data_IF_050249507160
#
_entry.id   IF_050249507160
#
_cell.length_a   1.000
_cell.length_b   1.000
_cell.length_c   1.000
_cell.angle_alpha   90.00
_cell.angle_beta   90.00
_cell.angle_gamma   90.00
#
_symmetry.space_group_name_H-M   'P 1'
#
loop_
_entity.id
_entity.type
_entity.pdbx_description
1 polymer ?
#
# COMPACT_ATOMS: atom_id res chain seq x y z
N UNK A 1 4.02 26.81 -16.02
CA UNK A 1 2.85 26.47 -15.54
C UNK A 1 3.35 26.42 -14.25
N UNK A 2 2.56 27.47 -13.49
CA UNK A 2 2.35 27.73 -12.73
C UNK A 2 1.76 26.74 -12.05
N UNK A 3 2.34 26.13 -11.78
CA UNK A 3 1.82 25.17 -10.15
C UNK A 3 0.80 25.86 -9.02
N UNK A 4 -0.25 26.04 -9.05
CA UNK A 4 -1.21 26.53 -7.98
C UNK A 4 -1.24 25.71 -7.22
N UNK A 5 0.05 26.16 -5.68
CA UNK A 5 -0.07 25.55 -4.66
C UNK A 5 -1.30 25.67 -3.60
N UNK A 6 -2.15 25.70 -3.88
CA UNK A 6 -3.28 25.46 -3.55
C UNK A 6 -4.67 23.99 -3.45
N UNK A 7 -4.44 23.37 -2.78
CA UNK A 7 -5.26 22.47 -2.53
C UNK A 7 -5.23 21.37 -3.77
N UNK A 8 -3.96 20.81 -3.73
CA UNK A 8 -3.60 19.74 -4.47
C UNK A 8 -4.23 18.16 -4.26
N UNK A 9 -5.32 17.92 -4.81
CA UNK A 9 -5.72 16.44 -4.63
C UNK A 9 -6.07 16.26 -6.12
N UNK A 10 -5.56 15.10 -6.16
CA UNK A 10 -5.67 14.16 -7.24
C UNK A 10 -6.38 12.56 -7.61
N UNK A 11 -7.70 12.71 -8.50
CA UNK A 11 -8.54 11.66 -8.53
C UNK A 11 -7.70 10.77 -9.36
N UNK A 12 -7.86 9.57 -8.79
CA UNK A 12 -7.11 8.50 -9.54
C UNK A 12 -8.36 7.44 -10.27
N UNK A 13 -8.66 7.23 -11.79
CA UNK A 13 -9.51 6.67 -12.32
C UNK A 13 -9.61 5.76 -13.31
N UNK A 14 -9.89 5.20 -13.23
CA UNK A 14 -9.53 3.85 -14.51
C UNK A 14 -9.69 2.02 -14.40
N UNK A 15 -9.46 1.36 -15.23
CA UNK A 15 -9.29 0.09 -14.91
C UNK A 15 -8.19 -0.60 -15.03
N UNK A 16 -7.50 -0.26 -14.29
CA UNK A 16 -5.77 -0.23 -13.81
C UNK A 16 -5.26 -1.18 -12.92
N UNK A 17 -4.37 -2.09 -12.71
CA UNK A 17 -3.85 -2.80 -11.64
C UNK A 17 -3.75 -2.20 -10.49
N UNK A 18 -3.55 -2.68 -9.22
CA UNK A 18 -3.03 -1.95 -8.46
C UNK A 18 -2.11 -1.36 -7.81
N UNK A 19 -1.01 -1.60 -8.31
CA UNK A 19 0.59 -1.01 -8.40
C UNK A 19 0.17 0.44 -9.74
N UNK A 20 -0.58 0.24 -10.28
CA UNK A 20 -0.56 1.85 -11.13
C UNK A 20 -0.90 2.59 -10.14
N UNK A 21 -2.06 2.82 -9.02
CA UNK A 21 -2.36 3.67 -7.88
C UNK A 21 -1.86 3.45 -7.48
N UNK A 22 -1.12 2.66 -6.60
CA UNK A 22 0.19 2.78 -5.44
C UNK A 22 1.21 3.92 -6.17
N UNK A 23 1.84 3.66 -7.11
CA UNK A 23 3.16 4.12 -8.35
C UNK A 23 2.15 5.60 -8.43
N UNK A 24 1.27 6.15 -8.82
CA UNK A 24 0.90 7.46 -8.89
C UNK A 24 0.48 8.16 -7.84
N UNK A 25 0.07 7.48 -7.13
CA UNK A 25 -0.13 7.99 -5.58
C UNK A 25 0.73 8.46 -4.65
N UNK A 26 2.41 7.50 -4.72
CA UNK A 26 3.24 7.99 -4.15
C UNK A 26 3.51 9.31 -5.00
N UNK A 27 3.81 9.14 -6.31
CA UNK A 27 4.55 10.14 -7.20
C UNK A 27 3.95 11.77 -7.03
N UNK A 28 3.12 11.34 -6.34
CA UNK A 28 2.09 12.89 -6.42
C UNK A 28 2.14 13.39 -4.92
N UNK A 29 2.53 12.54 -4.17
CA UNK A 29 2.61 12.90 -2.63
C UNK A 29 3.47 14.18 -2.59
N UNK A 30 3.03 15.75 -1.74
CA UNK A 30 2.28 15.35 -0.70
C UNK A 30 0.85 15.50 -1.28
N UNK A 31 0.10 15.72 -2.42
CA UNK A 31 -1.05 16.26 -2.79
C UNK A 31 -2.01 14.65 -1.91
N UNK A 32 -3.22 15.12 -2.08
CA UNK A 32 -4.29 14.26 -1.28
C UNK A 32 -4.70 13.63 -2.50
N UNK A 33 -5.25 12.17 -2.58
CA UNK A 33 -5.51 11.19 -3.21
C UNK A 33 -6.64 10.72 -3.10
N UNK A 34 -7.20 10.64 -4.18
CA UNK A 34 -8.75 10.07 -4.04
C UNK A 34 -8.89 8.98 -5.44
N UNK A 35 -9.18 8.10 -4.70
CA UNK A 35 -9.44 6.57 -6.06
C UNK A 35 -11.34 6.49 -6.28
N UNK A 36 -11.29 6.50 -7.23
CA UNK A 36 -12.41 5.88 -8.11
C UNK A 36 -12.99 4.52 -7.91
N UNK A 37 -14.09 4.04 -7.13
CA UNK A 37 -14.72 3.56 -6.61
C UNK A 37 -16.23 2.98 -6.69
N UNK A 38 -17.01 2.88 -8.17
CA UNK A 38 -18.20 2.82 -8.02
C UNK A 38 -19.24 1.83 -7.37
N UNK A 39 -18.21 1.14 -6.55
CA UNK A 39 -18.53 0.17 -5.59
C UNK A 39 -19.09 1.10 -4.49
N UNK A 40 -18.48 2.23 -3.83
CA UNK A 40 -18.76 2.76 -2.53
C UNK A 40 -19.93 3.89 -2.98
N UNK A 41 -20.34 4.23 -1.81
CA UNK A 41 -21.12 5.33 -2.06
C UNK A 41 -20.24 6.77 -2.24
N UNK A 42 -20.84 7.49 -3.01
CA UNK A 42 -20.46 8.86 -3.65
C UNK A 42 -19.00 8.44 -4.35
N UNK A 43 -19.03 7.27 -5.21
CA UNK A 43 -17.86 7.21 -6.36
C UNK A 43 -16.15 6.93 -5.97
N UNK A 44 -16.21 7.90 -4.90
CA UNK A 44 -14.51 8.23 -4.51
C UNK A 44 -14.62 7.64 -3.29
N UNK A 45 -12.95 7.18 -2.92
CA UNK A 45 -12.07 7.21 -1.54
C UNK A 45 -11.13 7.93 -1.73
N UNK A 46 -11.11 8.83 -0.56
CA UNK A 46 -10.27 9.54 0.05
C UNK A 46 -9.32 8.63 0.70
N UNK A 47 -7.96 8.73 0.34
CA UNK A 47 -6.93 8.02 1.11
C UNK A 47 -6.72 8.77 1.93
N UNK A 48 -6.47 8.25 3.41
CA UNK A 48 -6.22 8.84 4.87
C UNK A 48 -4.79 8.92 4.77
N UNK A 49 -4.24 9.75 5.98
CA UNK A 49 -2.96 8.92 6.49
C UNK A 49 -2.99 8.18 7.59
N UNK A 50 -2.05 6.84 7.36
CA UNK A 50 -2.55 6.02 8.26
C UNK A 50 -1.71 5.61 9.45
N UNK A 51 -2.14 5.62 11.16
CA UNK A 51 -0.83 5.34 12.21
C UNK A 51 -0.55 4.32 11.92
N UNK A 52 1.03 4.30 12.31
CA UNK A 52 2.03 3.46 12.37
C UNK A 52 2.38 3.33 13.95
N UNK A 53 2.33 2.12 14.31
CA UNK A 53 2.58 1.62 16.03
C UNK A 53 2.66 0.17 16.24
N UNK A 54 3.57 -0.32 17.08
CA UNK A 54 4.05 -1.73 17.47
C UNK A 54 2.55 -2.66 17.07
N UNK A 55 1.63 -2.16 17.54
CA UNK A 55 0.37 -3.00 17.71
C UNK A 55 -0.71 -2.11 16.46
N UNK A 56 -1.20 -3.31 15.36
CA UNK A 56 -1.81 -3.58 14.38
C UNK A 56 -3.28 -2.74 15.05
N UNK A 57 -4.14 -2.71 13.66
CA UNK A 57 -5.84 -2.47 14.08
C UNK A 57 -6.71 -3.63 14.07
N UNK A 58 -7.82 -3.77 14.78
CA UNK A 58 -8.65 -5.46 15.04
C UNK A 58 -9.08 -5.31 13.51
N UNK A 59 -9.17 -4.45 12.64
CA UNK A 59 -9.88 -4.76 11.41
C UNK A 59 -9.06 -5.88 10.39
N UNK A 60 -7.65 -5.97 10.99
CA UNK A 60 -6.44 -5.84 9.83
C UNK A 60 -5.68 -7.42 10.77
N UNK A 61 -5.73 -8.21 10.28
CA UNK A 61 -4.27 -9.74 10.68
C UNK A 61 -3.17 -9.26 9.52
N UNK A 62 -2.01 -9.17 10.62
CA UNK A 62 -0.55 -8.69 9.71
C UNK A 62 0.39 -10.07 10.22
N UNK A 63 0.92 -10.14 9.47
CA UNK A 63 2.10 -11.56 9.13
C UNK A 63 3.72 -10.54 8.87
N UNK A 64 4.30 -10.34 9.63
CA UNK A 64 5.66 -10.16 9.12
C UNK A 64 7.01 -10.22 9.19
N UNK A 65 7.71 -10.59 8.42
CA UNK A 65 9.03 -11.66 8.28
C UNK A 65 9.93 -11.12 7.74
N UNK A 66 11.48 -10.91 8.44
CA UNK A 66 12.36 -9.85 7.86
C UNK A 66 13.22 -10.72 6.75
N UNK A 67 13.45 -10.52 5.96
CA UNK A 67 14.04 -11.35 4.65
C UNK A 67 15.39 -10.80 4.49
N UNK A 68 15.94 -10.07 5.35
CA UNK A 68 17.39 -9.19 5.42
C UNK A 68 17.10 -8.04 4.62
N UNK A 69 17.08 -8.17 3.34
CA UNK A 69 16.85 -6.97 2.25
C UNK A 69 15.95 -6.22 1.91
N UNK A 70 14.83 -6.89 2.42
CA UNK A 70 13.80 -6.43 2.70
C UNK A 70 12.46 -6.88 3.99
N UNK A 71 11.36 -6.32 4.20
CA UNK A 71 10.86 -6.90 5.05
C UNK A 71 9.48 -7.33 4.12
N UNK A 72 8.94 -8.55 4.46
CA UNK A 72 7.48 -8.83 3.89
C UNK A 72 6.45 -9.17 4.77
N UNK A 73 5.30 -8.02 4.34
CA UNK A 73 4.34 -7.47 5.05
C UNK A 73 2.92 -8.28 4.32
N UNK A 74 2.61 -9.21 5.21
CA UNK A 74 1.19 -9.55 4.83
C UNK A 74 -0.22 -9.24 5.28
N UNK A 75 -0.59 -8.64 5.00
CA UNK A 75 -2.07 -8.16 5.52
C UNK A 75 -3.22 -9.10 5.13
N UNK A 76 -4.64 -9.57 6.26
CA UNK A 76 -5.57 -10.35 5.81
C UNK A 76 -7.08 -9.39 6.56
N UNK A 77 -7.95 -9.18 5.92
CA UNK A 77 -9.07 -8.47 6.90
C UNK A 77 -9.67 -9.39 7.60
N UNK A 78 -10.25 -9.35 8.98
CA UNK A 78 -10.55 -9.70 9.86
C UNK A 78 -11.38 -9.00 10.60
N UNK A 79 -12.44 -8.22 9.54
CA UNK A 79 -13.67 -7.57 10.57
C UNK A 79 -14.45 -8.90 11.32
N UNK A 80 -15.10 -8.38 11.72
CA UNK A 80 -16.10 -9.61 12.77
C UNK A 80 -17.15 -9.66 11.65
N UNK A 81 -18.00 -8.54 11.03
CA UNK A 81 -18.73 -8.52 9.84
C UNK A 81 -18.12 -8.92 8.72
N UNK A 82 -17.06 -9.73 8.59
CA UNK A 82 -16.51 -10.40 7.22
C UNK A 82 -16.49 -9.23 6.69
N UNK A 83 -16.23 -8.16 6.44
CA UNK A 83 -16.36 -7.55 5.52
C UNK A 83 -15.78 -5.96 5.84
N UNK A 84 -14.69 -5.50 5.01
CA UNK A 84 -13.81 -4.07 5.20
C UNK A 84 -14.17 -3.22 4.31
N UNK A 85 -14.83 -2.28 4.98
CA UNK A 85 -15.74 -1.19 4.34
C UNK A 85 -14.74 0.23 4.64
N UNK A 86 -15.26 1.37 3.38
CA UNK A 86 -14.62 2.68 3.44
C UNK A 86 -14.55 3.23 5.01
N UNK A 87 -15.69 2.86 5.57
CA UNK A 87 -15.52 3.75 7.31
C UNK A 87 -14.35 3.32 7.57
N UNK A 88 -14.15 2.01 8.01
CA UNK A 88 -12.75 1.15 8.63
C UNK A 88 -11.49 2.43 8.40
N UNK A 89 -11.70 2.50 6.92
CA UNK A 89 -10.10 2.69 6.41
C UNK A 89 -9.39 3.99 7.59
N UNK A 90 -10.14 4.76 8.06
CA UNK A 90 -9.12 5.91 8.97
C UNK A 90 -8.64 4.97 10.09
N UNK A 91 -9.53 4.14 10.57
CA UNK A 91 -9.01 3.32 11.92
C UNK A 91 -7.94 2.35 11.55
N UNK A 92 -7.50 2.14 10.37
CA UNK A 92 -6.18 1.16 10.00
C UNK A 92 -4.91 1.85 11.11
N UNK A 93 -4.43 0.67 11.44
CA UNK A 93 -3.09 1.16 11.83
C UNK A 93 -2.10 -0.26 11.42
N UNK A 94 -1.06 0.55 11.10
CA UNK A 94 -0.50 -0.33 10.24
C UNK A 94 0.87 -0.84 11.21
N UNK A 95 1.71 -2.02 11.60
CA UNK A 95 2.28 -1.89 12.48
C UNK A 95 3.81 -1.47 11.79
N UNK A 96 4.80 -0.98 12.66
CA UNK A 96 6.32 -0.62 12.88
C UNK A 96 7.42 -1.58 12.61
N UNK A 97 7.77 -0.85 11.20
CA UNK A 97 8.76 -1.99 10.75
C UNK A 97 9.53 -1.00 10.05
N UNK A 98 11.31 -1.25 9.81
CA UNK A 98 12.51 -0.44 9.76
C UNK A 98 11.91 0.12 8.07
N UNK A 99 12.00 1.30 7.63
CA UNK A 99 11.93 1.82 6.51
C UNK A 99 13.00 2.18 6.09
N UNK A 100 14.48 1.46 6.84
CA UNK A 100 15.63 1.19 5.96
C UNK A 100 15.96 0.60 4.69
N UNK A 101 15.38 -0.05 4.74
CA UNK A 101 15.33 -1.85 3.47
C UNK A 101 14.22 -1.10 3.03
N UNK A 102 14.11 -2.20 1.92
CA UNK A 102 12.87 -2.41 1.23
C UNK A 102 11.92 -3.44 2.13
N UNK A 103 10.38 -2.85 1.33
CA UNK A 103 8.98 -3.49 1.84
C UNK A 103 8.22 -3.94 0.85
N UNK A 104 8.01 -5.29 0.69
CA UNK A 104 6.94 -6.46 -0.12
C UNK A 104 5.52 -6.86 0.24
N UNK A 105 4.97 -5.67 -0.11
CA UNK A 105 3.16 -5.61 0.65
C UNK A 105 2.50 -6.99 -0.12
N UNK A 106 1.95 -7.77 0.53
CA UNK A 106 0.69 -8.80 0.00
C UNK A 106 -0.63 -8.54 0.52
N UNK A 107 -1.24 -8.54 0.17
CA UNK A 107 -2.75 -8.84 0.87
C UNK A 107 -3.93 -8.74 0.08
N UNK A 108 -5.05 -9.53 0.11
CA UNK A 108 -6.20 -8.92 -0.72
C UNK A 108 -6.88 -8.02 0.27
N UNK A 109 -7.42 -7.09 -0.63
CA UNK A 109 -8.01 -6.20 -0.69
C UNK A 109 -9.05 -5.40 -1.47
N UNK A 110 -8.92 -3.61 -1.20
CA UNK A 110 -9.64 -3.03 -2.04
C UNK A 110 -8.53 -2.36 -2.26
N UNK A 111 -8.48 -1.78 -3.74
CA UNK A 111 -7.38 -1.17 -4.43
C UNK A 111 -7.19 0.36 -3.13
N UNK A 112 -7.79 0.78 -2.25
CA UNK A 112 -7.86 1.96 -1.94
C UNK A 112 -6.93 1.58 -0.77
N UNK A 113 -7.36 0.26 0.02
CA UNK A 113 -6.87 0.09 0.94
C UNK A 113 -5.03 -0.25 1.27
N UNK A 114 -4.54 -0.61 -0.31
CA UNK A 114 -3.54 -1.32 -0.59
C UNK A 114 -2.73 0.27 -0.78
N UNK A 115 -3.78 0.79 -1.50
CA UNK A 115 -3.03 2.04 -1.48
C UNK A 115 -2.31 3.06 -0.20
N UNK A 116 -3.20 3.00 0.75
CA UNK A 116 -3.05 3.42 1.82
C UNK A 116 -2.04 2.77 2.67
N UNK A 117 -2.17 1.61 2.99
CA UNK A 117 -1.23 0.57 3.32
C UNK A 117 0.49 1.33 2.51
N UNK A 118 0.43 1.01 1.55
CA UNK A 118 1.86 1.76 0.98
C UNK A 118 1.91 3.10 0.87
N UNK A 119 1.05 4.06 1.06
CA UNK A 119 1.35 5.48 1.34
C UNK A 119 1.72 5.73 2.84
N UNK A 120 1.15 4.88 4.19
CA UNK A 120 1.86 4.78 5.32
C UNK A 120 3.28 4.39 5.53
N UNK A 121 3.92 3.46 4.39
CA UNK A 121 5.13 3.20 4.08
C UNK A 121 6.41 4.19 3.21
N UNK A 122 5.49 5.04 2.82
CA UNK A 122 6.20 5.63 1.59
C UNK A 122 7.31 6.41 1.72
N UNK A 123 8.22 6.01 2.73
CA UNK A 123 9.87 6.78 2.85
C UNK A 123 10.39 5.28 3.48
N UNK A 124 9.91 4.01 3.38
CA UNK A 124 10.79 3.00 3.06
C UNK A 124 11.69 3.04 1.93
N UNK A 125 12.80 2.69 2.21
CA UNK A 125 13.66 2.75 0.78
C UNK A 125 13.64 2.41 -0.84
N UNK A 126 12.47 1.09 -0.86
CA UNK A 126 11.48 0.78 -1.92
C UNK A 126 9.81 0.21 -1.23
N UNK A 127 9.63 -0.14 -1.94
CA UNK A 127 7.91 -0.91 -1.91
C UNK A 127 7.72 -1.28 -3.18
N UNK A 128 7.39 -2.95 -3.21
CA UNK A 128 7.04 -3.37 -4.00
C UNK A 128 5.51 -4.27 -3.58
N UNK A 129 4.80 -4.37 -4.41
CA UNK A 129 3.26 -5.24 -4.56
C UNK A 129 3.69 -6.81 -4.68
N UNK A 130 2.95 -7.79 -4.29
CA UNK A 130 3.23 -8.98 -4.32
C UNK A 130 2.03 -9.10 -5.06
N UNK A 131 2.29 -10.66 -5.92
CA UNK A 131 1.70 -11.41 -6.98
C UNK A 131 2.18 -12.91 -6.53
N UNK A 132 0.63 -13.22 -6.10
CA UNK A 132 1.08 -14.66 -5.78
C UNK A 132 0.81 -15.75 -6.65
N UNK A 133 0.05 -15.49 -7.88
CA UNK A 133 0.03 -15.99 -9.02
C UNK A 133 1.56 -16.45 -9.69
N UNK A 134 2.53 -15.59 -9.90
CA UNK A 134 3.57 -15.85 -10.36
C UNK A 134 4.89 -16.08 -9.23
N UNK A 135 4.82 -15.62 -8.15
CA UNK A 135 5.62 -15.32 -7.14
C UNK A 135 6.37 -14.31 -7.30
N UNK A 136 6.38 -13.24 -7.65
CA UNK A 136 6.65 -12.17 -7.87
C UNK A 136 6.59 -10.76 -7.21
N UNK A 137 7.22 -9.31 -7.30
CA UNK A 137 6.57 -8.48 -6.46
C UNK A 137 7.34 -7.77 -7.62
N UNK A 138 6.53 -6.39 -8.22
CA UNK A 138 6.40 -4.85 -8.77
C UNK A 138 6.83 -4.06 -7.83
N UNK A 139 7.50 -2.74 -8.31
CA UNK A 139 8.64 -2.00 -7.22
C UNK A 139 7.48 -0.53 -7.62
N UNK A 140 6.36 0.01 -6.60
CA UNK A 140 5.69 0.94 -6.66
C UNK A 140 6.27 2.04 -5.95
N UNK A 141 7.34 1.97 -5.18
CA UNK A 141 8.09 3.25 -4.24
C UNK A 141 9.52 3.42 -4.52
N UNK A 142 10.63 4.01 -4.87
CA UNK A 142 12.24 3.99 -5.25
C UNK A 142 12.24 5.34 -4.16
N UNK A 143 12.68 5.40 -3.32
CA UNK A 143 13.33 6.62 -2.52
C UNK A 143 15.22 6.76 -2.72
N UNK A 144 15.68 5.69 -2.75
CA UNK A 144 17.26 5.65 -2.93
C UNK A 144 17.88 4.89 -3.94
N UNK A 145 19.47 5.76 -4.30
CA UNK A 145 19.92 5.34 -5.65
C UNK A 145 19.89 3.96 -6.03
N UNK A 146 20.21 3.09 -5.07
CA UNK A 146 21.09 1.82 -4.99
C UNK A 146 18.97 0.74 -4.71
N UNK A 147 17.83 1.42 -4.72
CA UNK A 147 16.82 0.20 -4.74
C UNK A 147 16.47 -0.42 -6.51
N UNK A 148 16.06 -1.24 -6.32
CA UNK A 148 15.70 -1.62 -7.50
C UNK A 148 14.51 -0.72 -8.30
N UNK A 149 14.52 -0.41 -9.19
CA UNK A 149 13.82 0.61 -10.31
C UNK A 149 12.32 0.27 -10.11
N UNK A 150 11.21 1.66 -10.61
CA UNK A 150 9.82 1.47 -10.75
C UNK A 150 9.87 0.76 -11.43
N UNK A 151 8.75 -0.50 -11.53
CA UNK A 151 8.08 -1.06 -12.47
C UNK A 151 8.94 -2.44 -12.28
N UNK A 152 10.11 -2.46 -11.83
CA UNK A 152 11.28 -3.66 -11.52
C UNK A 152 10.56 -4.88 -11.02
N UNK A 153 10.07 -5.94 -11.63
CA UNK A 153 9.70 -7.40 -11.39
C UNK A 153 10.91 -8.06 -10.29
N UNK A 154 10.77 -8.51 -8.98
CA UNK A 154 11.58 -8.95 -8.36
C UNK A 154 10.96 -10.31 -8.32
N UNK A 155 11.73 -11.42 -8.38
CA UNK A 155 11.19 -13.03 -8.72
C UNK A 155 11.56 -13.25 -7.46
N UNK A 156 11.05 -14.57 -7.55
CA UNK A 156 11.68 -15.61 -6.38
C UNK A 156 10.89 -15.54 -4.73
N UNK A 157 9.85 -14.54 -4.63
CA UNK A 157 9.29 -14.13 -3.57
C UNK A 157 8.08 -15.05 -3.17
N UNK A 158 8.22 -15.77 -2.17
CA UNK A 158 7.19 -16.92 -1.60
C UNK A 158 6.39 -15.97 -0.15
N UNK A 159 5.20 -16.54 0.16
CA UNK A 159 4.36 -15.80 1.21
C UNK A 159 4.97 -16.20 2.42
N UNK A 160 4.59 -15.44 3.58
CA UNK A 160 4.94 -16.01 4.68
C UNK A 160 4.31 -17.48 5.36
N UNK A 161 5.31 -18.53 5.68
CA UNK A 161 4.59 -20.12 5.80
C UNK A 161 3.62 -19.54 7.04
N UNK A 162 2.62 -20.76 6.90
CA UNK A 162 1.53 -20.98 7.84
C UNK A 162 2.03 -21.70 8.84
N UNK A 163 2.08 -21.97 10.06
CA UNK A 163 2.87 -22.87 10.60
C UNK A 163 1.23 -23.28 11.15
#
# INVERSE_FOLDING_TARGET
VSYLKTEHSVTIDGGGAVFVYATIAHAVYPAAVKIRDPKVEGDYVKIPSLKMVNEGSDHLKWKIEDRGNYTFIEFSVSCPSGAFVVADLPNVIVPEVSQKKGIVISGRGSIWLTVAIVMAYRNADWIALFRPQDHVAMVVVRNTPHAPQLGEVIRDIYQVKTD
#
